data_IF_964239366662
#
_entry.id   IF_964239366662
#
_cell.length_a   1.000
_cell.length_b   1.000
_cell.length_c   1.000
_cell.angle_alpha   90.00
_cell.angle_beta   90.00
_cell.angle_gamma   90.00
#
_symmetry.space_group_name_H-M   'P 1'
#
loop_
_entity.id
_entity.type
_entity.pdbx_description
1 polymer ?
#
# COMPACT_ATOMS: atom_id res chain seq x y z
N UNK A 1 36.23 -6.67 72.43
CA UNK A 1 35.16 -5.52 72.14
C UNK A 1 34.60 -5.95 70.95
N UNK A 2 33.73 -6.12 70.02
CA UNK A 2 32.90 -6.20 68.67
C UNK A 2 33.27 -7.42 68.25
N UNK A 3 32.64 -8.47 68.16
CA UNK A 3 31.77 -8.90 66.92
C UNK A 3 32.13 -8.98 65.78
N UNK A 4 31.89 -10.11 64.53
CA UNK A 4 31.17 -10.84 64.47
C UNK A 4 31.67 -11.95 63.35
N UNK A 5 31.75 -13.19 63.53
CA UNK A 5 31.46 -14.19 62.67
C UNK A 5 30.30 -14.76 62.05
N UNK A 6 29.80 -14.45 61.09
CA UNK A 6 28.70 -15.14 60.70
C UNK A 6 28.78 -15.45 58.93
N UNK A 7 28.98 -16.50 58.63
CA UNK A 7 28.17 -17.75 58.06
C UNK A 7 27.15 -17.37 56.95
N UNK A 8 27.43 -18.10 55.72
CA UNK A 8 26.05 -18.33 54.79
C UNK A 8 25.62 -17.24 54.06
N UNK A 9 25.53 -17.28 52.92
CA UNK A 9 25.57 -18.87 51.79
C UNK A 9 25.36 -18.26 50.42
N UNK A 10 25.48 -19.06 49.50
CA UNK A 10 25.32 -18.50 48.38
C UNK A 10 24.20 -17.78 47.41
N UNK A 11 24.13 -16.67 46.83
CA UNK A 11 23.36 -16.53 45.66
C UNK A 11 24.29 -15.46 44.62
N UNK A 12 24.92 -16.02 44.06
CA UNK A 12 25.95 -15.71 43.10
C UNK A 12 24.84 -16.11 41.58
N UNK A 13 24.18 -14.63 41.52
CA UNK A 13 23.13 -14.23 40.68
C UNK A 13 23.77 -14.28 39.19
N UNK A 14 23.10 -15.50 38.43
CA UNK A 14 23.56 -15.46 36.63
C UNK A 14 23.52 -14.21 36.23
N UNK A 15 24.79 -13.11 35.96
CA UNK A 15 24.99 -12.26 35.41
C UNK A 15 25.94 -12.64 34.10
N UNK A 16 24.96 -12.62 32.89
CA UNK A 16 25.63 -13.12 31.70
C UNK A 16 24.26 -13.99 30.53
N UNK A 17 23.62 -14.06 30.18
CA UNK A 17 22.77 -13.63 28.98
C UNK A 17 21.94 -12.93 28.47
N UNK A 18 21.50 -11.48 28.31
CA UNK A 18 20.75 -10.96 28.40
C UNK A 18 20.44 -10.67 26.86
N UNK A 19 21.71 -9.76 26.09
CA UNK A 19 21.74 -8.70 25.67
C UNK A 19 21.49 -9.04 24.48
N UNK A 20 22.00 -10.67 24.30
CA UNK A 20 21.33 -11.64 22.47
C UNK A 20 20.41 -11.58 22.60
N UNK A 21 19.31 -11.56 23.23
CA UNK A 21 18.29 -12.45 23.34
C UNK A 21 17.14 -11.23 23.04
N UNK A 22 17.14 -10.30 23.61
CA UNK A 22 16.42 -8.81 23.44
C UNK A 22 16.93 -8.32 21.87
N UNK A 23 17.86 -8.70 21.61
CA UNK A 23 18.38 -8.14 20.00
C UNK A 23 17.72 -9.06 18.98
N UNK A 24 17.17 -10.11 19.12
CA UNK A 24 17.26 -11.12 18.55
C UNK A 24 15.47 -11.21 18.46
N UNK A 25 14.51 -10.82 19.49
CA UNK A 25 13.26 -10.53 19.92
C UNK A 25 13.33 -9.57 18.95
N UNK A 26 13.64 -8.50 19.28
CA UNK A 26 13.86 -7.17 18.65
C UNK A 26 13.54 -7.05 17.37
N UNK A 27 14.53 -8.21 16.29
CA UNK A 27 14.37 -8.42 14.92
C UNK A 27 13.30 -9.24 14.69
N UNK A 28 13.07 -10.05 15.19
CA UNK A 28 11.89 -11.06 15.01
C UNK A 28 10.47 -10.08 15.07
N UNK A 29 10.03 -9.68 15.92
CA UNK A 29 9.09 -8.43 16.09
C UNK A 29 9.20 -6.99 14.84
N UNK A 30 10.15 -6.88 14.91
CA UNK A 30 10.45 -5.70 13.45
C UNK A 30 10.09 -6.64 12.61
N UNK A 31 10.46 -7.88 11.81
CA UNK A 31 10.19 -8.58 10.78
C UNK A 31 8.52 -8.71 11.04
N UNK A 32 7.69 -8.97 11.79
CA UNK A 32 7.02 -9.43 11.59
C UNK A 32 5.74 -8.14 11.08
N UNK A 33 6.06 -6.90 11.78
CA UNK A 33 5.82 -5.93 11.41
C UNK A 33 5.14 -5.10 9.62
N UNK A 34 7.19 -5.29 9.24
CA UNK A 34 7.61 -4.89 8.28
C UNK A 34 6.60 -6.18 7.12
N UNK A 35 6.53 -7.18 7.63
CA UNK A 35 5.66 -8.40 6.62
C UNK A 35 4.07 -7.90 6.45
N UNK A 36 3.68 -7.52 7.53
CA UNK A 36 2.62 -7.27 7.64
C UNK A 36 2.07 -5.72 7.08
N UNK A 37 3.18 -4.99 7.04
CA UNK A 37 2.85 -3.68 6.54
C UNK A 37 3.28 -3.57 4.63
N UNK A 38 4.21 -4.67 4.10
CA UNK A 38 4.13 -5.03 3.13
C UNK A 38 2.94 -6.26 2.09
N UNK A 39 2.50 -6.58 3.16
CA UNK A 39 1.00 -7.56 2.72
C UNK A 39 0.19 -6.62 2.32
N UNK A 40 -0.23 -5.67 3.13
CA UNK A 40 -1.26 -4.51 3.69
C UNK A 40 -0.76 -3.43 2.01
N UNK A 41 0.53 -2.89 1.88
CA UNK A 41 0.48 -2.23 0.53
C UNK A 41 0.42 -2.49 -0.63
N UNK A 42 0.66 -4.01 -0.74
CA UNK A 42 0.38 -4.83 -1.72
C UNK A 42 -0.70 -4.80 -2.17
N UNK A 43 -1.73 -5.42 -1.55
CA UNK A 43 -3.26 -5.60 -1.20
C UNK A 43 -4.19 -4.03 -1.74
N UNK A 44 -3.39 -3.26 -1.08
CA UNK A 44 -4.28 -1.66 -1.33
C UNK A 44 -3.80 -1.17 -2.82
N UNK A 45 -2.30 -1.88 -3.34
CA UNK A 45 -1.83 -1.22 -4.36
C UNK A 45 -2.93 -1.88 -5.49
N UNK A 46 -2.59 -3.53 -5.66
CA UNK A 46 -3.60 -4.02 -6.64
C UNK A 46 -5.21 -3.52 -6.56
N UNK A 47 -5.77 -3.37 -5.40
CA UNK A 47 -7.09 -2.75 -5.47
C UNK A 47 -6.87 -1.09 -6.29
N UNK A 48 -6.33 -0.24 -5.93
CA UNK A 48 -6.10 0.84 -6.48
C UNK A 48 -5.83 0.90 -7.47
N UNK A 49 -4.97 -0.34 -8.32
CA UNK A 49 -4.61 -0.51 -9.83
C UNK A 49 -5.61 -0.41 -10.59
N UNK A 50 -6.53 -1.72 -9.97
CA UNK A 50 -7.57 -2.29 -10.59
C UNK A 50 -8.94 -0.85 -10.39
N UNK A 51 -9.33 -0.16 -9.54
CA UNK A 51 -9.88 0.96 -9.41
C UNK A 51 -9.59 1.95 -10.65
N UNK A 52 -8.62 2.17 -10.76
CA UNK A 52 -8.02 3.16 -11.62
C UNK A 52 -8.53 2.84 -12.98
N UNK A 53 -7.74 1.54 -13.50
CA UNK A 53 -8.68 0.69 -14.86
C UNK A 53 -9.78 1.23 -15.17
N UNK A 54 -10.23 0.99 -14.12
CA UNK A 54 -12.30 0.82 -14.28
C UNK A 54 -12.30 2.23 -14.57
N UNK A 55 -11.90 3.03 -13.62
CA UNK A 55 -12.35 4.94 -14.06
C UNK A 55 -12.18 5.27 -15.01
N UNK A 56 -11.25 4.58 -15.58
CA UNK A 56 -10.77 5.38 -17.04
C UNK A 56 -11.41 4.72 -17.93
N UNK A 57 -11.50 3.40 -17.95
CA UNK A 57 -12.84 2.48 -18.87
C UNK A 57 -13.75 2.90 -18.84
N UNK A 58 -14.52 3.67 -17.60
CA UNK A 58 -15.98 3.86 -17.59
C UNK A 58 -16.03 5.72 -18.21
N UNK A 59 -14.75 6.14 -18.34
CA UNK A 59 -14.90 7.88 -18.81
C UNK A 59 -14.68 7.58 -20.31
N UNK A 60 -13.79 6.58 -20.58
CA UNK A 60 -13.06 6.87 -22.22
C UNK A 60 -14.78 5.99 -23.09
N UNK A 61 -14.87 5.16 -22.24
CA UNK A 61 -17.06 4.62 -22.78
C UNK A 61 -17.64 5.85 -23.00
N UNK A 62 -17.53 6.62 -22.23
CA UNK A 62 -18.57 7.67 -22.28
C UNK A 62 -17.87 9.14 -23.41
N UNK A 63 -16.88 9.01 -23.18
CA UNK A 63 -16.48 9.96 -24.61
C UNK A 63 -16.68 9.29 -26.04
N UNK A 64 -16.12 7.92 -25.95
CA UNK A 64 -16.42 7.71 -27.18
C UNK A 64 -18.19 7.28 -27.97
N UNK A 65 -19.02 7.59 -27.33
CA UNK A 65 -20.07 7.32 -27.29
C UNK A 65 -20.83 8.90 -27.79
N UNK A 66 -19.88 9.99 -27.70
CA UNK A 66 -20.17 11.50 -28.00
C UNK A 66 -19.00 12.41 -28.99
N UNK A 67 -18.32 11.37 -29.66
CA UNK A 67 -17.62 11.48 -30.98
C UNK A 67 -17.18 12.97 -31.02
N UNK A 68 -16.64 13.55 -29.54
CA UNK A 68 -16.12 14.74 -29.66
C UNK A 68 -15.00 14.95 -28.46
N UNK A 69 -14.23 15.56 -28.70
CA UNK A 69 -12.86 15.56 -28.32
C UNK A 69 -13.07 16.90 -27.53
N UNK A 70 -13.60 17.95 -27.56
CA UNK A 70 -14.24 18.93 -26.84
C UNK A 70 -15.23 18.92 -25.77
N UNK A 71 -16.10 18.05 -26.27
CA UNK A 71 -16.92 17.69 -25.17
C UNK A 71 -15.97 16.51 -23.78
N UNK A 72 -15.42 15.53 -24.47
CA UNK A 72 -14.57 14.47 -23.24
C UNK A 72 -13.44 15.72 -22.47
N UNK A 73 -13.03 16.68 -22.84
CA UNK A 73 -12.26 17.45 -22.15
C UNK A 73 -12.62 17.94 -21.57
N UNK A 74 -14.05 18.41 -21.20
CA UNK A 74 -14.98 18.96 -20.48
C UNK A 74 -15.47 18.09 -19.30
N UNK A 75 -16.16 17.35 -20.14
CA UNK A 75 -16.04 16.18 -18.73
C UNK A 75 -14.94 15.78 -17.97
N UNK A 76 -14.13 15.48 -18.23
CA UNK A 76 -12.62 15.15 -17.87
C UNK A 76 -12.28 16.27 -16.45
N UNK A 77 -12.46 17.40 -16.69
CA UNK A 77 -12.04 19.23 -16.00
C UNK A 77 -13.29 18.70 -15.01
N UNK A 78 -14.48 19.05 -15.27
CA UNK A 78 -15.88 18.79 -14.28
C UNK A 78 -15.66 17.86 -13.01
N UNK A 79 -15.59 16.43 -13.42
CA UNK A 79 -15.33 15.47 -13.08
C UNK A 79 -14.11 15.09 -12.01
N UNK A 80 -13.26 15.95 -12.73
CA UNK A 80 -11.73 15.82 -11.68
C UNK A 80 -11.99 16.48 -10.59
N UNK A 81 -12.87 18.26 -11.00
CA UNK A 81 -12.97 18.91 -9.96
C UNK A 81 -13.67 18.08 -9.20
N UNK A 82 -14.94 17.65 -8.89
CA UNK A 82 -15.91 16.88 -8.18
C UNK A 82 -14.76 15.77 -7.46
N UNK A 83 -14.46 15.22 -8.07
CA UNK A 83 -13.97 13.86 -7.44
C UNK A 83 -12.33 14.57 -6.42
N UNK A 84 -11.95 15.68 -6.59
CA UNK A 84 -11.06 16.09 -6.28
C UNK A 84 -11.08 16.75 -4.70
N UNK A 85 -12.65 17.11 -4.73
CA UNK A 85 -13.10 17.86 -3.50
C UNK A 85 -13.50 16.52 -2.39
N UNK A 86 -13.89 15.71 -3.50
CA UNK A 86 -14.27 14.34 -2.37
C UNK A 86 -12.97 13.47 -1.68
N UNK A 87 -12.26 13.03 -2.63
CA UNK A 87 -11.19 12.15 -2.25
C UNK A 87 -9.90 12.34 -3.01
N UNK A 88 -9.87 14.11 -2.43
CA UNK A 88 -8.50 14.41 -2.84
C UNK A 88 -7.76 14.34 -4.23
N UNK A 89 -6.76 14.74 -4.09
CA UNK A 89 -5.70 14.69 -5.74
C UNK A 89 -5.06 13.75 -6.24
N UNK A 90 -5.74 12.32 -5.96
CA UNK A 90 -5.56 11.49 -6.45
C UNK A 90 -6.57 11.06 -7.71
N UNK A 91 -7.36 12.04 -7.69
CA UNK A 91 -8.81 12.04 -8.67
C UNK A 91 -8.78 13.40 -9.28
N UNK A 92 -7.94 13.83 -9.30
CA UNK A 92 -7.71 15.10 -10.05
C UNK A 92 -7.98 15.78 -11.85
N UNK A 93 -8.58 16.17 -12.51
CA UNK A 93 -8.34 16.14 -14.02
C UNK A 93 -6.93 15.13 -14.79
N UNK A 94 -5.72 15.41 -14.39
CA UNK A 94 -4.54 14.78 -14.70
C UNK A 94 -4.17 12.99 -14.45
N UNK A 95 -4.72 13.05 -13.38
CA UNK A 95 -5.23 11.49 -12.92
C UNK A 95 -6.02 10.83 -13.62
N UNK A 96 -7.56 11.61 -13.98
CA UNK A 96 -8.44 10.92 -15.01
C UNK A 96 -7.96 10.94 -16.06
N UNK A 97 -7.32 11.75 -17.30
CA UNK A 97 -6.81 11.74 -17.77
C UNK A 97 -5.47 10.45 -18.43
N UNK A 98 -4.87 9.93 -16.72
CA UNK A 98 -4.04 8.95 -16.90
C UNK A 98 -4.65 7.77 -16.89
N UNK A 99 -5.85 7.88 -16.15
CA UNK A 99 -6.82 6.59 -16.11
C UNK A 99 -7.38 6.20 -17.43
N UNK A 100 -7.69 7.42 -18.04
CA UNK A 100 -8.22 6.87 -19.40
C UNK A 100 -7.29 6.23 -20.17
N UNK A 101 -6.01 6.86 -20.52
CA UNK A 101 -5.26 6.21 -21.03
C UNK A 101 -4.54 4.82 -20.77
N UNK A 102 -4.50 4.55 -19.20
CA UNK A 102 -4.31 3.34 -19.04
C UNK A 102 -5.48 1.99 -19.45
N UNK A 103 -7.02 2.49 -19.55
CA UNK A 103 -8.02 1.71 -20.04
C UNK A 103 -7.60 1.82 -21.41
N UNK A 104 -7.41 2.86 -22.21
CA UNK A 104 -6.97 2.54 -23.76
C UNK A 104 -5.74 2.49 -24.05
N UNK A 105 -4.78 1.73 -23.58
CA UNK A 105 -3.63 0.72 -23.60
C UNK A 105 -3.81 -0.73 -23.50
N UNK A 106 -4.74 -0.64 -22.46
CA UNK A 106 -4.93 -2.18 -21.90
C UNK A 106 -6.49 -2.59 -21.89
N UNK A 107 -7.23 -2.77 -22.86
CA UNK A 107 -8.59 -2.77 -22.95
C UNK A 107 -8.85 -4.01 -22.40
N UNK A 108 -7.99 -5.26 -22.12
CA UNK A 108 -8.95 -6.27 -21.81
C UNK A 108 -8.46 -6.11 -20.13
N UNK A 109 -9.53 -6.88 -19.61
CA UNK A 109 -9.22 -6.86 -17.78
C UNK A 109 -8.67 -7.97 -17.52
N UNK A 110 -8.26 -9.10 -18.43
CA UNK A 110 -7.59 -10.21 -18.40
C UNK A 110 -6.46 -9.81 -18.09
N UNK A 111 -5.53 -8.91 -18.56
CA UNK A 111 -4.44 -8.20 -18.98
C UNK A 111 -4.02 -7.50 -17.94
N UNK A 112 -5.36 -7.14 -17.07
CA UNK A 112 -4.89 -6.00 -16.17
C UNK A 112 -5.40 -6.91 -14.72
N UNK A 113 -5.82 -8.17 -14.53
CA UNK A 113 -5.60 -9.05 -13.97
C UNK A 113 -4.99 -9.73 -13.92
N UNK A 114 -4.22 -10.24 -15.09
CA UNK A 114 -3.08 -10.94 -14.61
C UNK A 114 -1.39 -10.14 -13.96
N UNK A 115 -1.34 -9.08 -14.62
CA UNK A 115 -0.40 -7.71 -13.91
C UNK A 115 -0.55 -7.49 -12.46
N UNK A 116 -1.48 -7.51 -11.76
CA UNK A 116 -2.44 -7.41 -10.70
C UNK A 116 -1.60 -8.90 -9.72
N UNK A 117 -1.87 -9.41 -10.33
CA UNK A 117 -1.22 -11.02 -9.65
C UNK A 117 -0.10 -11.31 -9.22
N UNK A 118 0.68 -10.78 -10.51
CA UNK A 118 1.81 -10.53 -10.54
C UNK A 118 2.56 -9.40 -9.39
N UNK A 119 1.72 -8.25 -9.20
CA UNK A 119 2.20 -7.31 -8.59
C UNK A 119 1.63 -7.90 -6.73
N UNK A 120 1.07 -9.18 -6.84
CA UNK A 120 0.62 -10.20 -5.28
C UNK A 120 1.54 -10.89 -5.11
N UNK A 121 2.67 -11.01 -6.39
CA UNK A 121 3.66 -12.73 -6.23
C UNK A 121 5.00 -12.07 -5.92
N UNK A 122 5.35 -10.77 -5.90
CA UNK A 122 6.54 -10.41 -5.85
C UNK A 122 6.97 -9.81 -4.74
N UNK A 123 5.71 -9.90 -3.74
CA UNK A 123 6.16 -8.66 -2.25
C UNK A 123 5.43 -10.37 -1.61
#
# INVERSE_FOLDING_TARGET
MKKTKNKSKALTTSAGKEPAKTGALFKDVRSMIEEARLAVAVTVNAGLTMLYWKVGKRIYQEILQRDRAEYGAQIVSSLGRQLSIEYGNGFAEKNLRRMIQFAEIYHDEKIVVSLIRQLRSIA
#
